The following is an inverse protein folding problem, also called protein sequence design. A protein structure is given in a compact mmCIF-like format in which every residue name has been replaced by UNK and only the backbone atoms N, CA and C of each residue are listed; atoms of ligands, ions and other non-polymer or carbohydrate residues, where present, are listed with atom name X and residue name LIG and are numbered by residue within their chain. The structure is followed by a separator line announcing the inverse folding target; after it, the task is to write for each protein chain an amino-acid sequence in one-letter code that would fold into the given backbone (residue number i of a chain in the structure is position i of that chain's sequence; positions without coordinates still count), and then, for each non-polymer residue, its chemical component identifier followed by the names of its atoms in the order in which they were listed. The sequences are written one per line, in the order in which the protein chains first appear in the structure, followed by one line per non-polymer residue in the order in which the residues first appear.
data_IF_192378382613
#
_entry.id   IF_192378382613
#
_cell.length_a   1.000
_cell.length_b   1.000
_cell.length_c   1.000
_cell.angle_alpha   90.00
_cell.angle_beta   90.00
_cell.angle_gamma   90.00
#
_symmetry.space_group_name_H-M   'P 1'
#
loop_
_entity.id
_entity.type
_entity.pdbx_description
1 polymer ?
#
# COMPACT_ATOMS: atom_id res chain seq x y z
N UNK A 1 -5.92 6.54 3.02
CA UNK A 1 -6.93 5.51 3.24
C UNK A 1 -8.16 6.06 3.04
N UNK A 2 -9.15 5.55 2.22
CA UNK A 2 -10.45 6.42 1.49
C UNK A 2 -11.41 6.62 2.63
N UNK A 3 -11.52 5.56 4.06
CA UNK A 3 -12.02 5.70 5.13
C UNK A 3 -11.12 5.97 6.28
N UNK A 4 -10.14 6.59 6.14
CA UNK A 4 -9.84 6.72 7.99
C UNK A 4 -10.68 7.62 8.77
N UNK A 5 -11.29 8.59 8.41
CA UNK A 5 -12.18 9.18 9.53
C UNK A 5 -13.79 8.78 9.61
N UNK A 6 -13.87 7.85 8.63
CA UNK A 6 -14.94 6.83 8.84
C UNK A 6 -15.47 7.31 7.00
N UNK A 7 -16.45 6.04 6.98
CA UNK A 7 -17.26 6.05 5.60
C UNK A 7 -18.39 7.43 5.43
N UNK A 8 -17.71 7.82 4.26
CA UNK A 8 -18.22 9.41 3.74
C UNK A 8 -19.16 9.38 2.64
N UNK A 9 -19.77 9.20 1.95
CA UNK A 9 -20.83 9.03 0.47
C UNK A 9 -19.90 9.70 -0.38
N UNK A 10 -19.59 9.07 -1.54
CA UNK A 10 -18.69 9.79 -2.36
C UNK A 10 -19.48 10.72 -3.48
N UNK A 11 -20.92 10.39 -3.50
CA UNK A 11 -21.63 12.00 -3.89
C UNK A 11 -21.71 13.03 -3.53
N UNK A 12 -21.83 12.72 -2.44
CA UNK A 12 -23.03 14.31 -1.23
C UNK A 12 -22.02 14.51 0.13
N UNK A 13 -20.85 13.51 0.20
CA UNK A 13 -20.35 13.80 1.78
C UNK A 13 -20.85 13.57 2.88
N UNK A 14 -21.99 12.68 2.76
CA UNK A 14 -22.78 12.85 3.98
C UNK A 14 -22.27 11.22 4.28
N UNK A 15 -22.44 11.31 5.99
CA UNK A 15 -21.94 10.25 7.13
C UNK A 15 -23.00 9.65 7.32
N UNK A 16 -24.43 10.02 7.11
CA UNK A 16 -25.23 8.69 7.10
C UNK A 16 -25.37 8.06 6.30
N UNK A 17 -24.58 6.84 6.63
CA UNK A 17 -24.75 5.41 5.60
C UNK A 17 -25.04 4.16 6.49
N UNK A 18 -25.62 3.82 5.53
CA UNK A 18 -25.84 1.71 6.24
C UNK A 18 -25.01 1.15 5.17
N UNK A 19 -24.52 -0.25 6.36
CA UNK A 19 -24.35 -0.98 5.51
C UNK A 19 -25.61 -1.86 4.60
N UNK A 20 -25.19 -1.88 3.44
CA UNK A 20 -26.24 -2.54 2.40
C UNK A 20 -25.85 -4.06 2.38
N UNK A 21 -26.92 -4.98 2.55
CA UNK A 21 -26.53 -6.51 2.76
C UNK A 21 -26.77 -7.45 1.49
N UNK A 22 -27.07 -7.07 0.44
CA UNK A 22 -27.54 -7.52 -0.47
C UNK A 22 -25.94 -7.76 -1.76
N UNK A 23 -24.94 -7.59 -1.38
CA UNK A 23 -23.25 -7.41 -1.91
C UNK A 23 -22.72 -7.43 -0.68
N UNK A 24 -21.45 -8.00 -0.51
CA UNK A 24 -20.60 -8.21 0.37
C UNK A 24 -19.46 -6.82 0.30
N UNK A 25 -19.52 -5.67 1.34
CA UNK A 25 -19.15 -4.48 1.26
C UNK A 25 -19.49 -3.40 0.58
N UNK A 26 -21.18 -3.13 0.33
CA UNK A 26 -21.70 -2.50 -0.09
C UNK A 26 -22.31 -1.26 0.78
N UNK A 27 -22.67 0.06 0.70
CA UNK A 27 -22.72 0.71 1.58
C UNK A 27 -23.92 1.76 0.87
N UNK A 28 -25.03 2.47 1.68
CA UNK A 28 -26.63 2.58 0.73
C UNK A 28 -26.46 4.52 1.60
N UNK A 29 -26.45 5.67 1.06
CA UNK A 29 -26.21 6.73 1.71
C UNK A 29 -28.15 6.81 2.23
N UNK A 30 -28.08 7.58 3.21
CA UNK A 30 -29.42 7.76 3.58
C UNK A 30 -29.82 9.03 2.95
N UNK A 31 -28.79 10.44 2.95
CA UNK A 31 -29.08 11.40 2.04
C UNK A 31 -29.38 11.55 0.85
N UNK A 32 -28.39 10.85 0.09
CA UNK A 32 -29.19 11.09 -1.34
C UNK A 32 -29.34 9.74 -2.04
N UNK A 33 -29.12 8.54 -1.19
CA UNK A 33 -30.35 7.45 -1.71
C UNK A 33 -29.46 6.67 -2.61
N UNK A 34 -28.14 6.73 -2.91
CA UNK A 34 -27.49 6.04 -3.64
C UNK A 34 -26.71 5.13 -2.74
N UNK A 35 -26.40 3.82 -3.92
CA UNK A 35 -25.48 3.12 -3.04
C UNK A 35 -24.30 3.09 -3.53
N UNK A 36 -23.14 2.80 -2.67
CA UNK A 36 -21.58 2.73 -3.30
C UNK A 36 -20.92 1.32 -2.63
N UNK A 37 -19.36 1.30 -2.96
CA UNK A 37 -18.67 0.80 -2.17
C UNK A 37 -17.23 1.04 -2.08
N UNK A 38 -16.33 0.16 -1.77
CA UNK A 38 -15.30 0.52 -1.66
C UNK A 38 -14.25 0.74 -3.20
N UNK A 39 -14.66 0.00 -4.11
CA UNK A 39 -14.53 0.51 -5.31
C UNK A 39 -14.88 1.62 -6.10
N UNK A 40 -16.02 2.29 -5.84
CA UNK A 40 -16.87 3.42 -6.11
C UNK A 40 -15.66 4.79 -6.33
N UNK A 41 -15.61 5.10 -7.74
CA UNK A 41 -14.38 6.60 -7.57
C UNK A 41 -13.28 6.26 -7.99
N UNK A 42 -12.65 4.93 -7.66
CA UNK A 42 -11.16 4.21 -8.22
C UNK A 42 -11.02 3.82 -9.36
N UNK A 43 -10.01 3.42 -9.85
CA UNK A 43 -10.01 2.57 -10.92
C UNK A 43 -10.80 1.03 -11.28
N UNK A 44 -11.32 0.68 -10.10
CA UNK A 44 -11.82 -0.63 -10.25
C UNK A 44 -13.10 -0.42 -10.75
N UNK A 45 -13.58 0.75 -10.41
CA UNK A 45 -15.03 1.34 -10.52
C UNK A 45 -15.96 0.67 -11.37
N UNK A 46 -17.56 0.07 -11.38
CA UNK A 46 -18.08 -0.16 -12.38
C UNK A 46 -17.72 -1.75 -12.43
N UNK A 47 -17.05 -2.39 -12.31
CA UNK A 47 -16.23 -3.62 -12.00
C UNK A 47 -17.31 -4.68 -11.65
N UNK A 48 -17.49 -5.76 -12.30
CA UNK A 48 -17.75 -7.00 -11.45
C UNK A 48 -16.56 -7.82 -10.95
N UNK A 49 -15.59 -7.79 -11.47
CA UNK A 49 -14.33 -8.81 -11.05
C UNK A 49 -13.88 -8.01 -9.24
N UNK A 50 -13.58 -9.48 -8.24
CA UNK A 50 -13.57 -8.91 -7.36
C UNK A 50 -11.92 -8.13 -7.10
N UNK A 51 -11.73 -7.66 -6.01
CA UNK A 51 -10.59 -6.72 -6.14
C UNK A 51 -9.17 -7.79 -6.11
N UNK A 52 -9.14 -8.77 -5.03
CA UNK A 52 -7.84 -10.13 -5.39
C UNK A 52 -7.83 -10.19 -6.99
N UNK A 53 -8.93 -10.56 -7.70
CA UNK A 53 -8.49 -10.75 -9.30
C UNK A 53 -8.07 -9.72 -10.00
N UNK A 54 -8.52 -7.92 -9.58
CA UNK A 54 -8.17 -7.04 -10.29
C UNK A 54 -6.96 -7.05 -10.30
N UNK A 55 -6.07 -7.11 -8.78
CA UNK A 55 -4.98 -7.08 -8.24
C UNK A 55 -3.88 -7.98 -8.80
N UNK A 56 -4.43 -9.78 -9.13
CA UNK A 56 -3.93 -10.61 -9.60
C UNK A 56 -3.08 -10.33 -11.64
N UNK A 57 -4.72 -9.37 -12.10
CA UNK A 57 -4.70 -9.20 -13.09
C UNK A 57 -3.32 -8.43 -13.63
N UNK A 58 -3.74 -7.31 -12.71
CA UNK A 58 -2.14 -6.29 -12.56
C UNK A 58 -1.16 -6.95 -12.56
N UNK A 59 -1.10 -7.27 -11.63
CA UNK A 59 0.26 -8.78 -11.61
C UNK A 59 0.78 -9.32 -13.17
N UNK A 60 -0.38 -9.75 -13.44
CA UNK A 60 0.46 -10.92 -14.60
C UNK A 60 0.28 -9.76 -15.82
N UNK A 61 -0.38 -8.84 -15.94
CA UNK A 61 0.11 -7.91 -17.20
C UNK A 61 1.54 -6.85 -17.22
N UNK A 62 1.58 -6.60 -15.56
CA UNK A 62 2.44 -6.02 -15.08
C UNK A 62 3.90 -6.31 -15.03
N UNK A 63 4.05 -7.33 -14.28
CA UNK A 63 5.41 -8.08 -13.60
C UNK A 63 6.03 -9.50 -14.65
N UNK A 64 4.28 -9.79 -15.10
CA UNK A 64 4.67 -11.54 -15.96
C UNK A 64 4.58 -11.40 -17.61
N UNK A 65 4.21 -9.99 -17.61
CA UNK A 65 4.20 -9.38 -19.10
C UNK A 65 3.15 -10.38 -20.55
N UNK A 66 2.00 -11.09 -19.42
CA UNK A 66 1.57 -12.19 -20.42
C UNK A 66 0.37 -11.40 -21.27
N UNK A 67 -0.02 -12.16 -21.87
CA UNK A 67 -0.89 -11.46 -23.27
C UNK A 67 -2.37 -11.51 -22.46
N UNK A 68 -3.23 -10.86 -23.07
CA UNK A 68 -4.54 -10.97 -22.61
C UNK A 68 -4.98 -12.16 -22.60
N UNK A 69 -5.41 -12.79 -23.97
CA UNK A 69 -5.72 -14.13 -24.00
C UNK A 69 -5.15 -15.25 -22.99
N UNK A 70 -3.99 -15.12 -22.73
CA UNK A 70 -3.33 -15.81 -21.46
C UNK A 70 -3.84 -15.71 -20.16
N UNK A 71 -3.87 -14.25 -19.74
CA UNK A 71 -4.64 -13.90 -18.52
C UNK A 71 -6.04 -13.92 -18.30
N UNK A 72 -6.73 -13.90 -19.66
CA UNK A 72 -7.90 -15.04 -19.45
C UNK A 72 -8.42 -16.32 -18.88
N UNK A 73 -7.41 -16.84 -19.26
CA UNK A 73 -7.36 -18.36 -19.02
C UNK A 73 -7.06 -18.30 -17.28
N UNK A 74 -5.82 -17.62 -17.41
CA UNK A 74 -5.65 -17.65 -16.09
C UNK A 74 -6.89 -17.34 -14.96
N UNK A 75 -7.66 -16.01 -15.32
CA UNK A 75 -8.41 -15.54 -14.10
C UNK A 75 -10.04 -16.74 -14.55
N UNK A 76 -9.76 -17.32 -15.21
CA UNK A 76 -10.88 -18.35 -15.31
C UNK A 76 -12.29 -17.57 -15.97
N UNK A 77 -12.04 -16.52 -16.69
CA UNK A 77 -12.85 -14.89 -16.99
C UNK A 77 -13.14 -14.58 -18.27
N UNK A 78 -14.13 -13.96 -18.85
CA UNK A 78 -14.26 -14.14 -20.59
C UNK A 78 -13.02 -12.69 -20.70
N UNK A 79 -12.77 -13.60 -22.28
CA UNK A 79 -11.69 -12.07 -22.98
C UNK A 79 -12.09 -10.65 -22.32
N UNK A 80 -13.00 -10.62 -23.40
CA UNK A 80 -13.93 -9.18 -23.01
C UNK A 80 -14.09 -8.62 -21.53
N UNK A 81 -14.51 -9.49 -20.22
CA UNK A 81 -14.22 -9.23 -19.54
C UNK A 81 -12.44 -8.66 -18.84
N UNK A 82 -11.62 -9.44 -19.62
CA UNK A 82 -10.06 -9.38 -19.26
C UNK A 82 -9.56 -8.01 -19.61
N UNK A 83 -10.14 -8.26 -21.16
CA UNK A 83 -9.75 -6.81 -22.25
C UNK A 83 -10.27 -5.31 -21.94
N UNK A 84 -10.99 -5.44 -21.11
CA UNK A 84 -11.74 -3.91 -20.78
C UNK A 84 -11.29 -3.54 -19.50
N UNK A 85 -11.12 -4.76 -18.57
CA UNK A 85 -10.02 -4.45 -17.29
C UNK A 85 -8.65 -3.73 -17.56
N UNK A 86 -7.77 -4.65 -18.25
CA UNK A 86 -6.86 -4.30 -18.96
C UNK A 86 -6.57 -3.11 -19.27
N UNK A 87 -7.09 -2.57 -20.12
CA UNK A 87 -7.41 -1.16 -20.87
C UNK A 87 -7.53 -0.39 -19.80
N UNK A 88 -8.21 -0.43 -18.30
CA UNK A 88 -8.65 0.93 -17.31
C UNK A 88 -7.33 0.22 -16.61
N UNK A 89 -6.31 -0.22 -16.69
CA UNK A 89 -5.06 -0.39 -15.80
C UNK A 89 -3.64 0.53 -16.62
N UNK A 90 -3.82 -0.09 -17.82
CA UNK A 90 -3.25 1.43 -18.75
C UNK A 90 -3.44 2.77 -18.68
N UNK A 91 -4.73 2.78 -19.05
CA UNK A 91 -5.24 4.38 -18.96
C UNK A 91 -4.53 4.85 -17.64
N UNK A 92 -4.95 4.52 -16.55
CA UNK A 92 -4.43 4.77 -15.33
C UNK A 92 -3.26 4.98 -15.00
N UNK A 93 -2.19 4.42 -15.76
CA UNK A 93 -0.86 4.42 -15.57
C UNK A 93 -0.31 5.69 -16.57
N UNK A 94 -1.02 6.17 -17.83
CA UNK A 94 -0.88 6.57 -18.46
C UNK A 94 -1.27 7.68 -17.97
N UNK A 95 -2.48 8.16 -17.23
CA UNK A 95 -3.14 9.47 -16.44
C UNK A 95 -2.13 10.15 -15.32
N UNK A 96 -1.09 9.07 -14.43
CA UNK A 96 -0.16 9.79 -14.26
C UNK A 96 1.07 10.43 -14.43
N UNK A 97 1.62 10.14 -15.80
CA UNK A 97 2.32 10.92 -16.36
C UNK A 97 2.41 12.39 -17.04
N UNK A 98 0.88 12.50 -17.55
CA UNK A 98 0.77 13.85 -17.67
C UNK A 98 -0.84 14.19 -17.38
N UNK A 99 -1.03 14.09 -15.73
CA UNK A 99 -1.95 15.37 -14.83
C UNK A 99 -1.58 16.00 -14.03
N UNK A 100 -1.41 17.64 -14.31
CA UNK A 100 -1.60 18.76 -13.37
C UNK A 100 -2.79 18.37 -12.58
N UNK A 101 -3.00 17.83 -11.29
CA UNK A 101 -3.85 17.96 -10.15
C UNK A 101 -5.29 18.68 -10.57
N UNK A 102 -6.28 18.33 -10.83
CA UNK A 102 -7.11 19.19 -10.57
C UNK A 102 -7.60 20.06 -9.21
N UNK A 103 -7.49 21.21 -9.83
CA UNK A 103 -8.80 22.25 -8.20
C UNK A 103 -9.33 21.57 -7.43
N UNK A 104 -9.86 21.12 -6.19
CA UNK A 104 -10.60 20.62 -5.24
C UNK A 104 -10.38 19.60 -4.41
N UNK A 105 -10.91 19.80 -3.08
CA UNK A 105 -9.67 18.93 -1.93
C UNK A 105 -9.64 17.75 -2.03
N UNK A 106 -8.27 17.36 -2.30
CA UNK A 106 -7.76 16.47 -1.71
C UNK A 106 -6.64 16.44 -1.57
N UNK A 107 -6.97 16.45 -0.38
CA UNK A 107 -5.37 16.88 0.94
C UNK A 107 -5.02 15.91 1.48
N UNK A 108 -3.87 15.37 0.11
CA UNK A 108 -2.78 14.24 0.61
C UNK A 108 -2.56 13.67 1.57
N UNK A 109 -2.37 15.04 2.50
CA UNK A 109 -1.45 15.18 4.01
C UNK A 109 -1.69 14.18 4.66
N UNK A 110 -3.32 14.18 5.28
CA UNK A 110 -4.07 13.00 5.96
C UNK A 110 -4.21 12.06 5.34
N UNK A 111 -4.54 11.14 4.02
CA UNK A 111 -5.15 10.40 3.15
C UNK A 111 -3.86 9.18 3.08
N UNK A 112 -3.04 9.11 3.51
CA UNK A 112 -1.87 7.92 3.41
C UNK A 112 -2.42 6.79 4.72
N UNK A 113 -2.81 5.43 4.32
CA UNK A 113 -2.79 4.55 5.29
C UNK A 113 -1.61 4.75 6.33
N UNK A 114 -1.58 3.95 7.18
CA UNK A 114 -0.36 3.67 8.37
C UNK A 114 0.16 2.83 7.89
N UNK A 115 1.19 2.82 7.55
CA UNK A 115 2.09 1.77 7.32
C UNK A 115 3.53 1.77 7.22
N UNK A 116 3.62 0.91 8.66
CA UNK A 116 5.02 0.74 8.72
C UNK A 116 6.12 0.11 8.16
N UNK A 117 7.21 0.83 7.79
CA UNK A 117 8.17 0.33 7.17
C UNK A 117 9.27 0.17 7.39
N UNK A 118 9.66 -1.74 7.80
CA UNK A 118 10.86 -2.54 8.18
C UNK A 118 11.68 -2.74 7.15
N UNK A 119 12.63 -1.94 7.17
CA UNK A 119 14.11 -2.22 5.82
C UNK A 119 15.36 -3.08 6.77
N UNK A 120 15.78 -3.84 6.70
CA UNK A 120 17.08 -4.62 6.67
C UNK A 120 17.82 -4.22 5.49
N UNK A 121 19.11 -3.43 6.38
CA UNK A 121 20.28 -2.87 5.56
C UNK A 121 20.27 -3.78 4.42
N UNK A 122 20.71 -4.54 4.21
CA UNK A 122 21.14 -6.04 3.30
C UNK A 122 19.77 -6.87 2.75
N UNK A 123 18.54 -6.95 2.89
CA UNK A 123 17.89 -8.09 3.21
C UNK A 123 16.85 -7.42 2.69
N UNK A 124 15.70 -8.49 3.75
CA UNK A 124 14.38 -8.03 3.24
C UNK A 124 13.76 -6.88 3.93
N UNK A 125 12.46 -6.25 3.19
CA UNK A 125 11.69 -5.30 3.91
C UNK A 125 10.40 -5.69 3.72
N UNK A 126 9.46 -5.30 4.63
CA UNK A 126 8.39 -5.38 5.25
C UNK A 126 7.52 -4.18 5.12
N UNK A 127 6.18 -3.92 4.40
CA UNK A 127 5.11 -2.72 4.69
C UNK A 127 3.74 -4.05 5.60
N UNK A 128 4.11 -2.81 7.13
CA UNK A 128 3.07 -3.57 7.83
C UNK A 128 2.03 -2.56 7.63
N UNK A 129 0.46 -2.44 7.81
CA UNK A 129 -0.29 -2.12 8.16
C UNK A 129 -0.45 -1.46 9.48
N UNK A 130 -0.74 -0.51 9.67
CA UNK A 130 -1.42 -0.29 11.15
C UNK A 130 -2.35 0.47 11.57
N UNK A 131 -3.14 0.49 12.82
CA UNK A 131 -4.36 1.04 13.23
C UNK A 131 -4.04 2.57 13.46
N UNK A 132 -2.60 2.26 13.98
CA UNK A 132 -2.32 3.41 14.86
C UNK A 132 -1.02 3.52 14.69
N UNK A 133 -0.18 4.70 15.36
CA UNK A 133 1.02 5.04 15.82
C UNK A 133 2.01 5.14 16.91
N UNK A 134 0.94 4.53 18.23
CA UNK A 134 0.94 4.05 19.16
C UNK A 134 2.19 3.51 19.94
N UNK A 135 2.61 3.81 20.75
CA UNK A 135 4.38 2.58 21.73
C UNK A 135 3.30 1.34 21.62
N UNK A 136 2.39 1.48 22.02
CA UNK A 136 1.57 0.00 22.08
C UNK A 136 1.38 -1.29 20.57
N UNK A 137 1.33 -0.36 19.73
CA UNK A 137 1.11 -0.90 18.24
C UNK A 137 2.46 -1.24 17.80
N UNK A 138 3.20 -0.28 17.79
CA UNK A 138 5.05 -0.33 17.41
C UNK A 138 5.62 -2.18 18.20
N UNK A 139 5.37 -1.96 19.52
CA UNK A 139 5.59 -2.58 20.51
C UNK A 139 5.69 -3.96 19.40
N UNK A 140 4.50 -4.19 19.54
CA UNK A 140 3.47 -5.46 18.84
C UNK A 140 4.16 -5.80 17.73
N UNK A 141 3.87 -4.71 16.62
CA UNK A 141 4.96 -4.46 15.24
C UNK A 141 6.27 -5.02 15.24
N UNK A 142 7.20 -4.10 16.21
CA UNK A 142 8.65 -5.05 16.44
C UNK A 142 8.97 -6.16 16.91
N UNK A 143 8.20 -6.62 18.18
CA UNK A 143 8.37 -7.71 18.34
C UNK A 143 8.04 -8.93 18.73
N UNK A 144 7.01 -8.78 17.10
CA UNK A 144 7.07 -9.82 15.81
C UNK A 144 7.84 -9.87 14.95
N UNK A 145 8.70 -9.20 13.75
CA UNK A 145 8.83 -8.91 13.15
C UNK A 145 10.44 -8.66 12.84
N UNK A 146 10.98 -8.41 14.30
CA UNK A 146 12.46 -7.68 14.00
C UNK A 146 12.78 -9.20 15.43
N UNK A 147 14.55 -9.79 15.50
CA UNK A 147 14.52 -10.59 16.41
C UNK A 147 15.44 -9.45 17.49
N UNK A 148 15.26 -10.04 19.15
CA UNK A 148 15.52 -8.81 19.75
C UNK A 148 16.75 -8.67 19.52
N UNK A 149 18.34 -9.28 19.42
CA UNK A 149 19.38 -9.05 19.12
C UNK A 149 19.56 -7.77 18.15
N UNK A 150 18.99 -7.37 17.26
CA UNK A 150 18.84 -6.13 16.18
C UNK A 150 19.52 -5.38 16.46
N UNK A 151 20.21 -4.39 15.75
CA UNK A 151 20.33 -3.03 15.88
C UNK A 151 19.30 -2.55 15.15
N UNK A 152 18.57 -1.29 15.42
CA UNK A 152 17.63 -0.86 15.12
C UNK A 152 17.96 0.52 14.67
N UNK A 153 17.91 1.13 13.71
CA UNK A 153 17.73 2.49 13.22
C UNK A 153 16.36 3.37 12.43
N UNK A 154 16.00 3.86 13.34
CA UNK A 154 14.71 5.26 13.72
C UNK A 154 15.32 6.93 13.66
N UNK A 155 14.13 7.70 13.72
CA UNK A 155 14.19 8.96 13.75
C UNK A 155 13.92 9.66 14.37
N UNK A 156 13.35 10.54 15.22
CA UNK A 156 13.22 10.71 16.39
C UNK A 156 11.92 11.16 16.93
N UNK A 157 10.54 9.81 16.16
CA UNK A 157 9.39 9.90 16.73
C UNK A 157 9.37 9.83 18.47
N UNK A 158 8.84 9.81 19.14
CA UNK A 158 8.81 9.74 20.58
C UNK A 158 8.29 8.27 20.64
N UNK A 159 7.30 7.73 19.82
CA UNK A 159 6.69 6.29 20.12
C UNK A 159 7.87 5.34 19.94
N UNK A 160 8.68 5.56 19.48
CA UNK A 160 10.18 4.80 19.39
C UNK A 160 10.96 4.75 20.89
N UNK A 161 10.33 5.51 21.74
CA UNK A 161 10.97 4.91 23.24
C UNK A 161 10.81 3.62 24.01
N UNK A 162 9.73 3.29 23.36
CA UNK A 162 9.63 1.99 23.19
C UNK A 162 10.27 0.89 23.13
N UNK A 163 10.96 0.94 22.46
CA UNK A 163 12.32 -0.24 21.98
C UNK A 163 13.26 0.15 22.89
N UNK A 164 13.33 1.49 23.58
CA UNK A 164 14.57 0.95 24.87
C UNK A 164 13.97 -0.15 26.24
N UNK A 165 12.93 0.23 26.43
CA UNK A 165 11.51 -0.71 27.48
C UNK A 165 11.85 -2.30 26.49
N UNK A 166 12.10 -2.46 25.45
CA UNK A 166 11.96 -3.78 24.73
C UNK A 166 13.68 -4.06 24.77
N UNK A 167 14.48 -3.64 25.17
CA UNK A 167 16.29 -4.04 25.49
C UNK A 167 16.66 -3.94 23.70
N UNK A 168 15.88 -3.18 22.91
CA UNK A 168 16.28 -3.39 21.68
C UNK A 168 17.55 -2.38 21.62
N UNK A 169 18.97 -2.59 21.25
CA UNK A 169 20.08 -1.63 20.26
C UNK A 169 19.20 -0.81 19.61
N UNK A 170 19.22 0.73 19.87
CA UNK A 170 18.83 1.18 18.91
C UNK A 170 19.41 3.30 18.75
N UNK A 171 19.90 3.24 17.26
CA UNK A 171 20.16 4.64 17.51
C UNK A 171 18.97 5.38 16.50
N UNK A 172 18.86 6.39 17.16
CA UNK A 172 17.95 7.73 16.22
C UNK A 172 18.71 9.24 15.82
N UNK A 173 18.01 9.26 14.31
CA UNK A 173 18.59 10.44 13.53
C UNK A 173 17.45 11.64 13.80
N UNK A 174 18.02 13.01 14.22
CA UNK A 174 16.98 13.92 14.67
C UNK A 174 16.95 14.90 13.32
N UNK A 175 15.91 14.76 12.41
CA UNK A 175 15.68 15.63 11.34
C UNK A 175 15.28 16.75 12.05
N UNK A 176 15.13 17.55 13.15
CA UNK A 176 14.65 18.78 13.41
C UNK A 176 15.79 19.76 13.37
N UNK A 177 16.94 19.24 13.60
CA UNK A 177 18.56 19.54 13.94
C UNK A 177 18.96 20.15 12.27
N UNK A 178 18.30 19.07 11.56
CA UNK A 178 18.69 18.71 10.02
C UNK A 178 19.94 17.95 10.15
N UNK A 179 19.92 17.01 11.41
CA UNK A 179 20.93 15.89 10.66
C UNK A 179 20.01 14.57 10.24
N UNK A 180 20.84 14.58 8.63
CA UNK A 180 19.99 13.32 8.17
C UNK A 180 20.67 12.33 7.86
N UNK A 181 21.93 11.94 8.56
CA UNK A 181 23.28 11.04 8.56
C UNK A 181 23.84 11.06 9.72
N UNK A 182 24.31 9.85 10.56
CA UNK A 182 25.73 9.96 11.38
C UNK A 182 26.42 8.89 11.10
N UNK A 183 27.38 8.83 9.80
CA UNK A 183 27.71 7.69 9.10
C UNK A 183 27.11 6.87 8.39
N UNK A 184 26.63 5.62 9.20
CA UNK A 184 25.92 4.10 8.96
C UNK A 184 24.35 4.33 9.58
N UNK A 185 24.32 5.14 10.80
CA UNK A 185 23.50 5.53 11.24
C UNK A 185 22.38 6.51 10.33
N UNK A 186 21.33 6.42 9.85
CA UNK A 186 20.51 7.07 8.89
C UNK A 186 18.95 5.85 8.73
N UNK A 187 18.08 6.84 8.37
CA UNK A 187 16.71 6.09 7.74
C UNK A 187 16.45 6.07 6.74
N UNK A 188 17.32 6.64 5.91
CA UNK A 188 17.11 7.08 4.26
C UNK A 188 16.40 5.65 3.19
N UNK A 189 16.70 3.98 3.92
CA UNK A 189 16.30 3.05 3.52
C UNK A 189 14.36 2.80 3.43
N UNK A 190 14.39 3.20 4.66
CA UNK A 190 12.95 3.61 4.70
C UNK A 190 11.97 4.44 4.12
N UNK A 191 12.81 5.87 3.46
CA UNK A 191 12.23 6.93 2.98
C UNK A 191 12.07 6.50 1.62
N UNK A 192 12.89 5.82 0.95
CA UNK A 192 13.51 5.43 -0.25
C UNK A 192 12.26 4.41 -0.60
N UNK A 193 11.76 3.41 0.36
CA UNK A 193 10.71 2.86 0.06
C UNK A 193 9.62 3.54 0.06
N UNK A 194 9.06 4.34 1.23
CA UNK A 194 7.84 5.06 1.34
C UNK A 194 8.04 6.01 -0.77
N UNK A 195 9.50 6.19 -0.68
CA UNK A 195 8.94 7.08 -2.39
C UNK A 195 8.89 6.20 -3.00
N UNK A 196 8.48 5.03 -3.56
CA UNK A 196 8.21 4.16 -4.24
C UNK A 196 6.47 3.54 -3.61
N UNK A 197 6.53 3.38 -2.32
CA UNK A 197 5.28 2.92 -2.31
C UNK A 197 4.10 4.07 -2.49
N UNK A 198 4.63 4.93 -2.28
CA UNK A 198 3.81 6.55 -2.11
C UNK A 198 2.91 6.63 -3.76
N UNK A 199 3.65 6.87 -4.85
CA UNK A 199 3.43 6.58 -6.19
C UNK A 199 2.37 5.55 -6.52
N UNK A 200 3.05 3.96 -5.96
CA UNK A 200 2.30 2.96 -6.88
C UNK A 200 1.01 3.00 -5.99
N UNK A 201 0.53 2.85 -4.52
CA UNK A 201 -0.70 3.34 -4.22
C UNK A 201 -1.77 4.25 -4.67
N UNK A 202 -0.95 5.42 -5.35
CA UNK A 202 -1.90 6.75 -5.92
C UNK A 202 -2.15 6.28 -6.47
N UNK A 203 -1.76 5.25 -8.15
CA UNK A 203 -2.81 4.89 -9.44
C UNK A 203 -3.54 3.98 -9.10
N UNK A 204 -3.66 3.76 -7.61
CA UNK A 204 -5.16 2.42 -7.15
C UNK A 204 -6.74 4.02 -7.18
N UNK A 205 -5.90 5.22 -6.88
CA UNK A 205 -7.29 6.60 -6.94
C UNK A 205 -7.75 6.45 -5.31
N UNK A 206 -7.26 5.42 -4.28
CA UNK A 206 -7.70 5.20 -2.75
C UNK A 206 -7.81 3.99 -3.10
N UNK A 207 -7.55 3.34 -1.80
CA UNK A 207 -7.32 2.04 -1.20
C UNK A 207 -8.07 2.16 0.17
N UNK A 208 -8.81 1.25 0.51
CA UNK A 208 -9.57 1.11 1.26
C UNK A 208 -8.44 0.50 2.57
N UNK A 209 -8.85 0.40 4.09
CA UNK A 209 -8.11 -0.62 4.91
C UNK A 209 -8.01 -1.53 4.87
N UNK A 210 -8.98 -1.96 5.08
CA UNK A 210 -9.71 -3.47 4.95
C UNK A 210 -9.49 -4.58 3.71
N UNK A 211 -8.82 -3.36 2.91
CA UNK A 211 -7.84 -4.78 1.18
C UNK A 211 -6.89 -4.05 1.57
N UNK A 212 -6.14 -3.16 2.20
CA UNK A 212 -4.66 -2.36 2.29
C UNK A 212 -3.52 -3.93 2.09
N UNK A 213 -3.56 -5.03 2.71
CA UNK A 213 -2.95 -6.06 2.72
C UNK A 213 -2.94 -6.82 1.53
N UNK A 214 -3.83 -6.63 0.56
CA UNK A 214 -3.78 -7.28 -0.82
C UNK A 214 -3.48 -6.15 -1.50
N UNK A 215 -3.02 -4.87 -1.39
CA UNK A 215 -2.47 -4.10 -2.23
C UNK A 215 -0.71 -4.19 -1.75
N UNK A 216 -0.57 -4.55 -0.53
CA UNK A 216 0.99 -4.44 0.13
C UNK A 216 1.20 -5.74 -0.11
N UNK A 217 0.64 -6.83 -0.83
CA UNK A 217 1.01 -8.03 -0.87
C UNK A 217 1.02 -7.83 -2.22
N UNK A 218 0.53 -7.63 -3.05
CA UNK A 218 0.72 -7.45 -4.63
C UNK A 218 2.40 -6.98 -4.73
N UNK A 219 2.33 -5.77 -4.35
CA UNK A 219 3.80 -4.54 -4.39
C UNK A 219 4.68 -5.69 -3.85
N UNK A 220 4.68 -5.70 -2.48
CA UNK A 220 5.99 -7.36 -2.87
C UNK A 220 6.07 -8.54 -3.59
N UNK A 221 5.02 -9.09 -3.94
CA UNK A 221 5.44 -9.97 -4.82
C UNK A 221 5.91 -9.37 -6.13
N UNK A 222 5.55 -8.14 -6.46
CA UNK A 222 5.90 -7.27 -7.85
C UNK A 222 7.83 -7.43 -7.48
N UNK A 223 7.95 -6.67 -6.22
CA UNK A 223 9.25 -6.24 -5.95
C UNK A 223 10.16 -7.29 -5.60
N UNK A 224 9.67 -9.29 -5.35
CA UNK A 224 10.13 -9.88 -5.03
C UNK A 224 10.64 -10.25 -6.63
N UNK A 225 9.96 -10.58 -7.26
CA UNK A 225 10.50 -10.84 -8.89
C UNK A 225 11.33 -9.86 -9.67
N UNK A 226 11.19 -8.69 -9.15
CA UNK A 226 11.99 -7.92 -10.14
C UNK A 226 13.30 -7.79 -9.17
N UNK A 227 13.75 -7.98 -8.44
CA UNK A 227 15.35 -8.42 -8.16
C UNK A 227 15.95 -9.57 -8.43
N UNK A 228 16.94 -9.72 -9.30
CA UNK A 228 17.48 -10.99 -9.89
C UNK A 228 18.12 -11.79 -9.31
N UNK A 229 17.76 -12.71 -9.21
CA UNK A 229 18.33 -13.91 -8.45
C UNK A 229 19.84 -13.86 -8.26
N UNK A 230 20.54 -13.33 -7.50
CA UNK A 230 21.62 -12.98 -7.60
C UNK A 230 22.28 -14.51 -7.29
N UNK A 231 23.02 -14.92 -8.13
CA UNK A 231 23.75 -16.18 -8.30
C UNK A 231 24.86 -16.53 -7.21
N UNK A 232 23.92 -17.07 -6.55
CA UNK A 232 25.10 -17.89 -5.71
C UNK A 232 25.86 -18.94 -6.26
N UNK A 233 27.18 -18.81 -6.96
CA UNK A 233 28.22 -19.62 -7.63
C UNK A 233 29.56 -18.87 -7.74
N UNK A 234 30.48 -19.05 -7.02
CA UNK A 234 31.06 -20.20 -5.89
C UNK A 234 32.60 -19.74 -5.61
N UNK A 235 32.69 -18.88 -4.82
CA UNK A 235 33.90 -19.01 -4.56
C UNK A 235 34.66 -20.37 -3.27
N UNK A 236 35.74 -21.05 -4.40
CA UNK A 236 35.91 -22.12 -3.95
C UNK A 236 37.33 -22.96 -4.63
N UNK A 237 38.14 -22.52 -3.61
CA UNK A 237 39.91 -22.77 -4.16
C UNK A 237 39.88 -23.97 -5.27
#
# INVERSE_FOLDING_TARGET
VRWAEGIRCPYCSSEAIIRWAWYRHAYRCKACRRTFNDKTGTIFSYSRIPLNEWLFLRYLLGCLHISIPKASRELERSYEAVYRSARKIIYAIHRFRGLKAERGRRSWGKDMPRIMILVERRGVERYIPSTDVEKRTIEKIVSRHVEPVSRIYIDSFTSYTILQTLGFKHERVNHSIREYARGNIHTNNCEDRASILKPWLAIHRGVSEDNLDLYLSLLHLQRSTSKPKTSKRSSSQ
#
